data_IF_539129317292
#
_entry.id   IF_539129317292
#
_cell.length_a   1.000
_cell.length_b   1.000
_cell.length_c   1.000
_cell.angle_alpha   90.00
_cell.angle_beta   90.00
_cell.angle_gamma   90.00
#
_symmetry.space_group_name_H-M   'P 1'
#
loop_
_entity.id
_entity.type
_entity.pdbx_description
1 polymer ?
#
# COMPACT_ATOMS: atom_id res chain seq x y z
N UNK A 1 2.91 3.54 4.98
CA UNK A 1 3.79 2.28 5.42
C UNK A 1 3.12 0.67 4.77
N UNK A 2 2.28 0.52 5.66
CA UNK A 2 0.93 -0.72 5.61
C UNK A 2 0.95 -1.46 4.03
N UNK A 3 1.02 -0.31 3.39
CA UNK A 3 0.60 -0.84 1.53
C UNK A 3 1.74 -1.19 0.71
N UNK A 4 2.70 -1.04 1.44
CA UNK A 4 4.33 -1.09 0.99
C UNK A 4 5.00 -2.73 1.89
N UNK A 5 4.90 -2.38 2.88
CA UNK A 5 5.27 -3.82 4.31
C UNK A 5 4.76 -4.89 3.97
N UNK A 6 2.77 -4.77 3.88
CA UNK A 6 2.01 -5.95 3.82
C UNK A 6 2.03 -7.01 2.48
N UNK A 7 2.28 -6.41 1.34
CA UNK A 7 2.47 -7.32 0.20
C UNK A 7 3.93 -8.02 0.20
N UNK A 8 4.57 -7.01 0.76
CA UNK A 8 6.17 -7.07 0.91
C UNK A 8 6.32 -8.74 2.00
N UNK A 9 5.80 -8.34 2.94
CA UNK A 9 5.68 -9.62 4.17
C UNK A 9 5.24 -11.13 3.50
N UNK A 10 3.55 -10.60 2.42
CA UNK A 10 3.03 -11.97 1.94
C UNK A 10 4.11 -12.59 1.10
N UNK A 11 4.55 -11.68 0.21
CA UNK A 11 5.40 -12.63 -0.46
C UNK A 11 6.88 -13.05 -0.17
N UNK A 12 7.08 -13.08 0.86
CA UNK A 12 8.27 -13.53 1.64
C UNK A 12 8.22 -14.55 2.73
N UNK A 13 7.05 -14.67 3.35
CA UNK A 13 6.63 -15.36 4.59
C UNK A 13 5.26 -16.33 4.25
N UNK A 14 5.65 -17.65 4.02
CA UNK A 14 4.78 -18.76 3.49
C UNK A 14 3.53 -19.05 4.30
N UNK A 15 4.10 -18.59 5.74
CA UNK A 15 2.64 -18.96 6.61
C UNK A 15 1.74 -18.24 6.51
N UNK A 16 2.08 -16.78 6.29
CA UNK A 16 0.70 -16.04 5.41
C UNK A 16 -0.49 -17.28 4.31
N UNK A 17 -1.29 -17.08 5.05
CA UNK A 17 -2.98 -17.81 4.40
C UNK A 17 -3.68 -16.98 3.20
N UNK A 18 -3.35 -15.60 3.50
CA UNK A 18 -4.39 -14.43 2.57
C UNK A 18 -3.36 -13.11 2.81
N UNK A 19 -4.12 -12.22 2.15
CA UNK A 19 -3.24 -10.83 1.82
C UNK A 19 -4.14 -10.06 1.59
N UNK A 20 -3.97 -8.56 1.90
CA UNK A 20 -4.79 -7.20 1.60
C UNK A 20 -4.10 -6.29 1.94
N UNK A 21 -4.07 -5.05 1.28
CA UNK A 21 -3.67 -3.50 1.05
C UNK A 21 -4.89 -2.86 1.49
N UNK A 22 -4.60 -1.81 2.00
CA UNK A 22 -5.93 -0.46 2.04
C UNK A 22 -4.68 0.84 1.52
N UNK A 23 -4.84 1.36 0.52
CA UNK A 23 -3.99 2.24 0.20
C UNK A 23 -2.51 1.72 -0.27
N UNK A 24 -2.23 0.63 -1.69
CA UNK A 24 -1.61 0.01 -2.19
C UNK A 24 -0.57 1.17 -2.28
N UNK A 25 0.83 1.16 -2.27
CA UNK A 25 2.27 1.69 -1.89
C UNK A 25 3.06 0.90 -2.92
N UNK A 26 3.42 0.59 -3.85
CA UNK A 26 4.28 -0.27 -4.44
C UNK A 26 4.93 0.21 -4.89
N UNK A 27 5.86 1.49 -5.09
CA UNK A 27 7.10 2.21 -4.91
C UNK A 27 6.77 3.36 -3.74
N UNK A 28 7.39 2.79 -2.62
CA UNK A 28 7.51 4.05 -1.90
C UNK A 28 8.90 4.97 -1.70
N UNK A 29 9.74 4.17 -2.24
CA UNK A 29 10.56 5.31 -3.01
C UNK A 29 10.55 6.41 -3.80
N UNK A 30 9.61 6.31 -5.10
CA UNK A 30 9.29 7.02 -5.66
C UNK A 30 7.84 7.75 -4.89
N UNK A 31 7.59 7.68 -4.26
CA UNK A 31 6.73 8.49 -3.92
C UNK A 31 7.19 9.38 -2.85
N UNK A 32 8.69 9.14 -2.18
CA UNK A 32 9.18 10.20 -1.43
C UNK A 32 10.01 11.02 -2.41
N UNK A 33 10.27 10.75 -4.01
CA UNK A 33 10.87 11.56 -4.65
C UNK A 33 10.09 12.62 -4.93
N UNK A 34 9.06 11.99 -5.39
CA UNK A 34 7.62 13.19 -5.65
C UNK A 34 7.26 14.10 -4.34
N UNK A 35 7.55 13.25 -3.41
CA UNK A 35 7.19 14.27 -1.99
C UNK A 35 8.40 15.44 -1.26
N UNK A 36 9.37 15.41 -2.39
CA UNK A 36 10.21 16.08 -2.02
C UNK A 36 10.68 16.89 -2.77
N UNK A 37 10.25 17.10 -4.25
CA UNK A 37 9.88 17.66 -5.50
C UNK A 37 8.91 18.90 -5.45
N UNK A 38 7.79 18.25 -4.44
CA UNK A 38 6.50 18.65 -3.98
C UNK A 38 6.57 19.94 -2.51
N UNK A 39 7.96 19.50 -2.02
CA UNK A 39 7.66 20.03 -0.48
C UNK A 39 7.50 21.73 -0.35
N UNK A 40 8.04 22.79 -1.28
CA UNK A 40 8.05 23.87 -1.54
C UNK A 40 6.19 24.20 -1.74
N UNK A 41 5.30 23.68 -2.05
CA UNK A 41 4.09 23.49 -2.25
C UNK A 41 3.23 23.60 -0.91
N UNK A 42 3.66 22.41 -0.06
CA UNK A 42 2.95 21.92 0.90
C UNK A 42 3.91 21.15 2.18
N UNK A 43 4.66 21.27 2.74
CA UNK A 43 5.04 20.89 3.90
C UNK A 43 4.61 20.36 4.71
N UNK A 44 4.47 19.02 5.75
CA UNK A 44 4.30 18.39 6.56
C UNK A 44 5.52 18.81 7.65
N UNK A 45 5.02 19.38 8.69
CA UNK A 45 5.96 19.72 9.38
C UNK A 45 6.76 18.71 10.09
N UNK A 46 8.24 18.67 10.57
CA UNK A 46 8.99 17.30 10.82
C UNK A 46 8.47 15.82 10.48
N UNK A 47 8.19 16.18 9.28
CA UNK A 47 8.30 14.78 8.27
C UNK A 47 9.71 14.28 8.14
N UNK A 48 10.41 14.89 7.68
CA UNK A 48 12.01 14.77 7.20
C UNK A 48 12.75 14.18 8.65
N UNK A 49 12.66 14.87 9.38
CA UNK A 49 13.63 14.36 10.53
C UNK A 49 12.64 13.12 11.27
N UNK A 50 11.08 13.09 10.86
CA UNK A 50 10.83 11.80 11.24
C UNK A 50 11.40 10.57 10.54
N UNK A 51 11.28 10.63 9.40
CA UNK A 51 11.75 9.88 8.06
C UNK A 51 13.19 9.63 8.36
N UNK A 52 14.03 10.38 8.52
CA UNK A 52 16.08 10.15 8.94
C UNK A 52 15.55 9.61 9.70
N UNK A 53 15.17 9.29 10.98
CA UNK A 53 14.91 8.83 12.53
C UNK A 53 14.53 7.54 12.04
N UNK A 54 13.59 7.30 11.33
CA UNK A 54 12.99 6.19 11.40
C UNK A 54 14.07 5.19 10.77
N UNK A 55 15.01 5.75 9.79
CA UNK A 55 15.36 5.58 9.02
C UNK A 55 17.02 5.16 9.45
N UNK A 56 17.24 5.15 10.89
CA UNK A 56 18.73 6.01 10.81
C UNK A 56 19.94 7.04 9.91
N UNK A 57 19.07 7.38 8.88
CA UNK A 57 19.39 7.94 8.65
C UNK A 57 20.46 9.64 8.85
N UNK A 58 21.78 10.19 8.61
CA UNK A 58 22.43 11.16 9.07
C UNK A 58 21.86 12.73 8.14
N UNK A 59 21.06 12.37 7.14
CA UNK A 59 20.80 12.94 6.03
C UNK A 59 19.71 12.65 4.79
N UNK A 60 19.96 13.84 4.42
CA UNK A 60 18.77 13.43 2.93
C UNK A 60 19.35 12.37 2.12
N UNK A 61 20.86 12.89 1.42
CA UNK A 61 21.66 11.71 0.93
C UNK A 61 21.49 10.49 1.58
N UNK A 62 21.87 10.02 2.44
CA UNK A 62 22.02 8.82 3.49
C UNK A 62 20.50 8.22 3.45
N UNK A 63 19.57 8.56 3.71
CA UNK A 63 17.96 8.22 3.46
C UNK A 63 18.03 8.04 2.12
N UNK A 64 18.36 8.82 1.14
CA UNK A 64 18.11 7.99 -0.53
C UNK A 64 18.35 6.85 -0.12
N UNK A 65 19.92 6.57 -0.02
CA UNK A 65 20.85 5.17 0.02
C UNK A 65 19.84 4.03 0.65
N UNK A 66 19.62 4.51 1.95
CA UNK A 66 19.28 3.46 2.62
C UNK A 66 17.40 2.39 2.02
N UNK A 67 17.15 3.77 1.14
CA UNK A 67 15.61 3.52 1.03
C UNK A 67 15.85 3.54 -0.58
N UNK A 68 16.77 3.09 -1.67
CA UNK A 68 16.61 2.81 -2.48
C UNK A 68 16.10 1.34 -3.25
N UNK A 69 16.22 0.46 -2.21
CA UNK A 69 15.20 -0.70 -2.46
C UNK A 69 14.19 -0.85 -1.94
N UNK A 70 13.51 0.16 -1.74
CA UNK A 70 11.99 0.42 -1.40
C UNK A 70 10.87 0.74 -2.49
N UNK A 71 10.75 -0.60 -2.85
CA UNK A 71 10.06 -0.85 -4.15
C UNK A 71 9.37 -2.30 -4.06
N UNK A 72 8.54 -2.57 -4.54
CA UNK A 72 7.85 -4.36 -4.96
C UNK A 72 7.65 -4.95 -6.35
N UNK A 73 8.37 -4.15 -7.43
CA UNK A 73 8.96 -4.45 -8.51
C UNK A 73 9.72 -5.78 -8.49
N UNK A 74 8.80 -7.27 -9.45
CA UNK A 74 9.91 -8.03 -9.24
C UNK A 74 9.39 -8.72 -7.93
N UNK A 75 8.75 -8.49 -7.23
CA UNK A 75 8.48 -9.11 -5.77
C UNK A 75 7.15 -9.80 -5.65
N UNK A 76 5.90 -9.46 -6.60
CA UNK A 76 4.54 -9.47 -5.91
C UNK A 76 4.46 -11.22 -6.61
N UNK A 77 4.99 -11.36 -7.86
CA UNK A 77 4.89 -12.31 -8.43
C UNK A 77 4.92 -13.73 -7.58
N UNK A 78 5.83 -13.79 -6.28
CA UNK A 78 5.63 -14.65 -5.30
C UNK A 78 4.86 -14.59 -4.15
N UNK A 79 3.49 -14.07 -4.34
CA UNK A 79 2.29 -14.19 -3.57
C UNK A 79 1.84 -15.25 -4.26
N UNK A 80 1.56 -16.34 -4.08
CA UNK A 80 0.56 -17.31 -3.88
C UNK A 80 -0.11 -17.88 -3.00
N UNK A 81 -1.00 -16.90 -2.50
CA UNK A 81 -2.41 -16.54 -1.44
C UNK A 81 -3.19 -15.90 -1.76
N UNK A 82 -4.39 -15.56 -2.25
CA UNK A 82 -5.25 -14.98 -2.33
C UNK A 82 -4.22 -13.10 -1.68
N UNK A 83 -4.94 -12.63 -2.82
CA UNK A 83 -4.92 -11.07 -2.34
C UNK A 83 -5.36 -10.12 -2.91
N UNK A 84 -6.53 -9.28 -1.95
CA UNK A 84 -7.12 -7.76 -2.12
C UNK A 84 -6.28 -7.04 -2.13
N UNK A 85 -6.44 -5.99 -3.01
CA UNK A 85 -5.52 -4.54 -3.50
C UNK A 85 -6.85 -3.93 -3.38
N UNK A 86 -7.06 -2.29 -2.62
CA UNK A 86 -7.77 -1.79 -2.37
C UNK A 86 -6.93 0.34 -2.35
N UNK A 87 -7.49 0.62 -2.60
CA UNK A 87 -7.12 2.09 -2.95
C UNK A 87 -8.09 3.02 -3.34
N UNK A 88 -7.81 4.68 -2.67
CA UNK A 88 -8.99 5.29 -2.67
C UNK A 88 -8.94 6.03 -3.75
N UNK A 89 -9.72 6.61 -4.86
CA UNK A 89 -9.57 7.04 -6.06
C UNK A 89 -9.48 8.30 -5.94
N UNK A 90 -9.24 9.28 -5.33
CA UNK A 90 -9.06 10.47 -5.22
C UNK A 90 -7.90 10.84 -4.29
N UNK A 91 -6.74 9.55 -3.63
CA UNK A 91 -5.68 9.68 -2.71
C UNK A 91 -4.63 10.49 -3.04
N UNK A 92 -4.47 11.55 -2.62
CA UNK A 92 -3.51 12.74 -3.18
C UNK A 92 -2.27 12.31 -2.57
N UNK A 93 -1.86 11.59 -1.62
CA UNK A 93 -0.57 11.21 -1.33
C UNK A 93 -0.09 10.12 -1.92
N UNK A 94 -0.66 8.87 -2.41
CA UNK A 94 -0.27 8.20 -2.74
C UNK A 94 -1.08 8.01 -4.35
N UNK A 95 -0.70 7.48 -5.66
CA UNK A 95 -1.36 7.65 -6.73
C UNK A 95 -2.18 6.48 -6.83
N UNK A 96 -3.32 6.30 -7.43
CA UNK A 96 -3.98 4.76 -7.77
C UNK A 96 -3.53 4.13 -8.98
N UNK A 97 -2.27 4.49 -9.42
CA UNK A 97 -1.51 3.92 -10.36
C UNK A 97 -1.03 2.62 -9.91
N UNK A 98 -0.56 2.66 -8.23
CA UNK A 98 0.31 2.12 -7.15
C UNK A 98 -0.77 0.71 -7.85
N UNK A 99 -2.27 1.19 -7.34
CA UNK A 99 -2.93 -0.45 -7.26
C UNK A 99 -3.00 -1.30 -8.66
N UNK A 100 -2.74 -0.54 -9.85
CA UNK A 100 -2.56 -1.07 -10.47
C UNK A 100 -1.16 -2.12 -10.70
N UNK A 101 -0.30 -1.43 -10.38
CA UNK A 101 1.09 -2.02 -10.66
C UNK A 101 1.19 -3.03 -9.62
N UNK A 102 0.69 -2.94 -8.38
CA UNK A 102 0.95 -4.17 -7.56
C UNK A 102 -0.30 -5.63 -8.05
N UNK A 103 -1.30 -5.16 -8.71
CA UNK A 103 -2.47 -6.00 -8.64
C UNK A 103 -2.37 -6.70 -10.19
N UNK A 104 -0.99 -6.18 -10.98
CA UNK A 104 -0.59 -6.90 -12.47
C UNK A 104 0.51 -7.52 -12.31
N UNK A 105 1.66 -7.25 -11.02
CA UNK A 105 2.43 -8.10 -10.88
C UNK A 105 1.98 -9.71 -9.58
N UNK A 106 0.91 -9.34 -9.07
CA UNK A 106 -0.12 -10.92 -8.49
C UNK A 106 -0.28 -11.62 -9.67
N UNK A 107 0.29 -12.25 -10.44
CA UNK A 107 0.32 -13.41 -11.38
C UNK A 107 0.18 -14.10 -11.18
N UNK A 108 0.72 -15.12 -9.68
CA UNK A 108 0.76 -16.59 -9.26
C UNK A 108 -0.61 -16.25 -7.87
N UNK A 109 -1.22 -15.32 -7.78
CA UNK A 109 -2.27 -15.08 -6.50
C UNK A 109 -3.29 -16.24 -7.25
N UNK A 110 -3.90 -17.13 -6.39
CA UNK A 110 -5.06 -17.92 -7.01
C UNK A 110 -6.06 -17.51 -6.80
N UNK A 111 -6.33 -16.28 -6.13
CA UNK A 111 -7.53 -14.99 -6.27
C UNK A 111 -7.12 -13.85 -6.19
N UNK A 112 -6.95 -12.88 -7.20
CA UNK A 112 -6.86 -11.77 -6.98
C UNK A 112 -7.63 -10.68 -7.20
N UNK A 113 -8.06 -9.63 -6.28
CA UNK A 113 -9.35 -8.51 -6.42
C UNK A 113 -8.43 -7.05 -6.46
N UNK A 114 -9.08 -6.52 -7.23
CA UNK A 114 -8.90 -5.05 -7.00
C UNK A 114 -9.88 -3.92 -6.62
N UNK A 115 -10.11 -3.37 -5.74
CA UNK A 115 -11.17 -2.41 -5.63
C UNK A 115 -10.46 -0.59 -5.52
N UNK A 116 -11.22 0.11 -6.41
CA UNK A 116 -10.80 1.19 -5.98
C UNK A 116 -11.97 1.87 -5.55
N UNK A 117 -11.66 2.66 -4.67
CA UNK A 117 -12.93 2.79 -3.72
C UNK A 117 -13.53 4.69 -4.36
N UNK A 118 -14.34 5.02 -4.52
CA UNK A 118 -14.91 5.98 -5.30
C UNK A 118 -16.21 6.49 -4.56
N UNK A 119 -16.67 7.67 -5.14
CA UNK A 119 -17.20 8.95 -4.28
C UNK A 119 -18.76 8.11 -3.76
N UNK A 120 -18.82 6.93 -4.85
CA UNK A 120 -20.30 6.19 -4.21
C UNK A 120 -20.47 5.45 -3.36
N UNK A 121 -19.39 4.82 -2.95
CA UNK A 121 -18.85 4.06 -1.51
C UNK A 121 -17.83 4.90 -0.24
N UNK A 122 -17.62 5.92 -0.76
CA UNK A 122 -16.97 6.69 0.04
C UNK A 122 -15.70 6.16 0.08
N UNK A 123 -14.75 6.66 1.18
CA UNK A 123 -13.51 6.08 1.08
C UNK A 123 -12.08 6.65 0.17
N UNK A 124 -12.72 7.62 -0.92
CA UNK A 124 -12.03 8.02 -1.42
C UNK A 124 -10.43 8.58 -1.03
N UNK A 125 -10.30 8.99 -0.13
CA UNK A 125 -8.98 9.59 0.26
C UNK A 125 -8.04 8.57 0.60
N UNK A 126 -6.64 9.28 0.96
CA UNK A 126 -6.28 8.58 1.57
C UNK A 126 -6.24 7.18 2.65
N UNK A 127 -6.47 5.98 2.79
CA UNK A 127 -6.40 5.23 3.59
C UNK A 127 -7.79 5.12 4.10
N UNK A 128 -8.85 5.51 3.12
CA UNK A 128 -10.35 6.29 3.42
C UNK A 128 -10.49 6.79 4.57
N UNK A 129 -9.79 7.78 4.85
CA UNK A 129 -9.93 9.08 5.84
C UNK A 129 -11.32 9.79 5.52
N UNK A 130 -11.83 9.82 4.47
CA UNK A 130 -13.18 10.49 4.51
C UNK A 130 -14.28 9.60 4.61
N UNK A 131 -13.97 8.29 4.79
CA UNK A 131 -14.91 6.98 5.68
C UNK A 131 -14.42 5.67 5.19
N UNK A 132 -14.33 4.85 6.49
CA UNK A 132 -13.71 3.57 6.64
C UNK A 132 -14.75 2.61 6.74
N UNK A 133 -15.74 2.79 6.52
CA UNK A 133 -17.07 1.64 6.93
C UNK A 133 -16.73 0.69 5.83
N UNK A 134 -17.23 1.04 4.57
CA UNK A 134 -16.89 0.14 3.56
C UNK A 134 -15.75 -0.26 3.09
N UNK A 135 -14.67 0.01 3.48
CA UNK A 135 -13.34 -0.41 3.02
C UNK A 135 -13.57 -1.13 4.42
N UNK A 136 -13.60 -1.39 5.73
CA UNK A 136 -13.14 -2.15 6.74
C UNK A 136 -14.61 -3.53 6.71
N UNK A 137 -15.52 -3.36 6.23
CA UNK A 137 -16.19 -4.72 5.73
C UNK A 137 -15.75 -5.34 4.46
N UNK A 138 -15.48 -4.72 3.33
CA UNK A 138 -15.01 -5.24 2.67
C UNK A 138 -13.56 -6.39 2.93
N UNK A 139 -12.65 -5.08 3.74
CA UNK A 139 -11.65 -5.84 4.30
C UNK A 139 -11.57 -7.08 4.86
N UNK A 140 -13.01 -7.13 6.27
CA UNK A 140 -13.21 -8.06 6.91
C UNK A 140 -13.61 -9.33 6.27
N UNK A 141 -14.76 -9.53 5.45
CA UNK A 141 -15.52 -10.14 4.56
C UNK A 141 -14.15 -10.71 3.79
N UNK A 142 -13.32 -10.31 3.16
CA UNK A 142 -12.24 -10.85 1.96
C UNK A 142 -11.65 -11.88 3.34
N UNK A 143 -11.18 -11.77 4.37
CA UNK A 143 -9.94 -12.27 5.05
C UNK A 143 -11.73 -13.46 5.66
N UNK A 144 -12.56 -13.34 5.89
CA UNK A 144 -13.30 -14.41 6.50
C UNK A 144 -13.63 -15.70 5.16
N UNK A 145 -13.67 -14.90 3.97
CA UNK A 145 -14.39 -15.72 3.20
C UNK A 145 -12.84 -16.56 2.54
N UNK A 146 -11.93 -16.42 2.48
CA UNK A 146 -10.29 -16.46 2.34
C UNK A 146 -9.68 -17.62 3.46
N UNK A 147 -10.20 -17.77 4.34
CA UNK A 147 -9.93 -18.21 5.40
C UNK A 147 -10.87 -18.92 6.47
N UNK A 148 -11.80 -19.16 5.34
CA UNK A 148 -13.23 -19.65 5.97
C UNK A 148 -13.89 -19.44 7.37
N UNK A 149 -14.04 -18.39 6.98
CA UNK A 149 -14.98 -17.58 8.10
C UNK A 149 -16.33 -17.28 7.54
N UNK A 150 -16.99 -16.38 8.59
CA UNK A 150 -18.70 -16.17 7.74
C UNK A 150 -18.25 -14.65 7.51
N UNK A 151 -18.79 -14.52 6.44
CA UNK A 151 -19.13 -13.23 5.70
C UNK A 151 -20.18 -12.18 6.27
N UNK A 152 -20.14 -10.90 6.41
CA UNK A 152 -21.55 -10.20 6.76
C UNK A 152 -22.20 -9.45 5.64
#
# INVERSE_FOLDING_TARGET
LGGHFAPRAVAYEPRFASGAVWGANHNWREVQDKRMQREGENPVPHYWAHVHWAFGAEGQEDFLKKSEGMNLNGHMDRITVPFLVTHGANDRQISPTYADDLFDQLVNSPRREKVIFTAREGGVEHVGADNMAYGRDLLSDWFAETLGGETH
#
